data_IF_652625508537
#
_entry.id   IF_652625508537
#
_cell.length_a   1.000
_cell.length_b   1.000
_cell.length_c   1.000
_cell.angle_alpha   90.00
_cell.angle_beta   90.00
_cell.angle_gamma   90.00
#
_symmetry.space_group_name_H-M   'P 1'
#
loop_
_entity.id
_entity.type
_entity.pdbx_description
1 polymer ?
#
# COMPACT_ATOMS: atom_id res chain seq x y z
N UNK A 1 0.66 41.15 60.25
CA UNK A 1 0.48 40.31 59.16
C UNK A 1 -0.59 40.04 59.17
N UNK A 2 -1.71 41.36 57.69
CA UNK A 2 -2.65 40.79 57.90
C UNK A 2 -2.64 41.69 56.33
N UNK A 3 -2.04 41.36 55.40
CA UNK A 3 -2.17 41.87 53.33
C UNK A 3 -2.56 41.17 53.05
N UNK A 4 -2.61 39.79 52.83
CA UNK A 4 -2.14 38.97 51.68
C UNK A 4 -3.63 38.45 51.38
N UNK A 5 -5.23 38.88 51.55
CA UNK A 5 -6.35 38.48 51.54
C UNK A 5 -7.20 38.52 50.03
N UNK A 6 -6.79 40.12 50.73
CA UNK A 6 -7.75 40.83 49.72
C UNK A 6 -7.18 40.83 48.34
N UNK A 7 -6.07 40.56 47.57
CA UNK A 7 -6.15 40.31 46.19
C UNK A 7 -6.44 39.12 45.49
N UNK A 8 -7.06 38.00 46.80
CA UNK A 8 -6.61 36.67 45.73
C UNK A 8 -8.55 37.18 45.86
N UNK A 9 -9.42 37.65 45.93
CA UNK A 9 -10.79 37.24 46.02
C UNK A 9 -11.74 38.53 45.31
N UNK A 10 -10.86 39.26 44.30
CA UNK A 10 -11.60 39.92 42.86
C UNK A 10 -11.81 39.23 41.35
N UNK A 11 -11.35 38.02 41.75
CA UNK A 11 -11.53 37.05 40.70
C UNK A 11 -12.51 36.54 40.50
N UNK A 12 -13.42 35.80 41.92
CA UNK A 12 -14.83 35.23 41.65
C UNK A 12 -16.37 35.74 41.38
N UNK A 13 -15.64 37.20 41.23
CA UNK A 13 -16.73 38.05 41.18
C UNK A 13 -18.04 38.22 39.45
N UNK A 14 -17.28 37.49 38.35
CA UNK A 14 -17.82 37.43 37.11
C UNK A 14 -18.06 35.82 36.69
N UNK A 15 -18.48 34.93 37.88
CA UNK A 15 -18.71 33.30 37.17
C UNK A 15 -20.00 33.22 36.46
N UNK A 16 -20.84 33.94 35.43
CA UNK A 16 -22.02 34.26 35.16
C UNK A 16 -22.43 35.48 34.48
N UNK A 17 -21.14 35.22 34.07
CA UNK A 17 -22.14 37.03 32.87
C UNK A 17 -21.07 36.43 31.37
N UNK A 18 -21.98 36.38 30.16
CA UNK A 18 -20.87 35.91 28.90
C UNK A 18 -20.18 37.43 28.82
N UNK A 19 -18.89 36.53 29.02
CA UNK A 19 -17.91 37.58 28.90
C UNK A 19 -17.70 37.91 27.41
N UNK A 20 -18.12 39.12 26.90
CA UNK A 20 -18.06 39.70 25.70
C UNK A 20 -17.11 40.01 24.71
N UNK A 21 -16.35 40.08 25.55
CA UNK A 21 -14.86 40.75 25.26
C UNK A 21 -14.16 38.93 24.24
N UNK A 22 -14.72 38.09 25.11
CA UNK A 22 -14.42 37.06 24.83
C UNK A 22 -14.83 36.49 23.53
N UNK A 23 -16.02 36.78 23.81
CA UNK A 23 -17.45 36.16 22.04
C UNK A 23 -16.62 37.19 21.13
N UNK A 24 -16.21 38.53 21.48
CA UNK A 24 -15.92 39.15 20.24
C UNK A 24 -14.61 39.28 19.80
N UNK A 25 -13.52 38.53 20.62
CA UNK A 25 -12.50 37.85 20.17
C UNK A 25 -12.61 36.57 19.47
N UNK A 26 -13.31 35.72 19.97
CA UNK A 26 -13.53 34.26 19.14
C UNK A 26 -13.89 34.52 17.42
N UNK A 27 -14.79 35.91 17.48
CA UNK A 27 -15.58 35.77 16.52
C UNK A 27 -14.54 36.29 15.70
N UNK A 28 -13.82 37.33 16.19
CA UNK A 28 -12.72 38.29 15.07
C UNK A 28 -11.49 37.28 15.20
N UNK A 29 -11.06 36.29 15.83
CA UNK A 29 -10.04 35.33 15.36
C UNK A 29 -10.91 34.11 14.35
N UNK A 30 -12.55 33.77 14.49
CA UNK A 30 -13.04 33.00 13.27
C UNK A 30 -13.30 33.25 11.67
N UNK A 31 -13.32 34.67 12.36
CA UNK A 31 -13.44 35.15 11.00
C UNK A 31 -12.27 35.96 10.09
N UNK A 32 -11.00 36.79 10.65
CA UNK A 32 -10.20 36.99 10.17
C UNK A 32 -8.81 35.84 10.01
N UNK A 33 -8.78 34.67 11.04
CA UNK A 33 -7.94 33.70 11.19
C UNK A 33 -8.41 32.37 11.58
N UNK A 34 -9.47 31.87 10.98
CA UNK A 34 -10.36 30.72 11.05
C UNK A 34 -9.31 29.35 11.27
N UNK A 35 -8.22 29.80 11.25
CA UNK A 35 -7.17 28.79 11.17
C UNK A 35 -6.87 28.20 12.69
N UNK A 36 -6.60 29.50 13.41
CA UNK A 36 -6.31 29.62 14.94
C UNK A 36 -7.94 29.76 15.82
N UNK A 37 -9.25 29.25 15.43
CA UNK A 37 -10.20 28.93 16.00
C UNK A 37 -10.07 27.73 15.97
N UNK A 38 -10.47 26.92 16.57
CA UNK A 38 -10.49 25.21 17.28
C UNK A 38 -11.45 24.69 16.26
N UNK A 39 -12.20 25.36 15.48
CA UNK A 39 -13.08 24.75 14.46
C UNK A 39 -12.46 24.47 13.24
N UNK A 40 -11.49 25.42 13.02
CA UNK A 40 -10.24 24.57 11.68
C UNK A 40 -9.71 23.16 12.01
N UNK A 41 -9.47 22.82 12.88
CA UNK A 41 -8.83 21.81 13.68
C UNK A 41 -9.85 19.93 13.06
N UNK A 42 -11.06 20.91 13.94
CA UNK A 42 -12.25 19.55 12.90
C UNK A 42 -12.03 19.55 11.40
N UNK A 43 -12.33 20.38 11.21
CA UNK A 43 -12.22 20.27 9.76
C UNK A 43 -11.03 20.16 8.85
N UNK A 44 -9.56 19.91 9.58
CA UNK A 44 -8.97 19.08 9.17
C UNK A 44 -8.45 18.08 9.19
N UNK A 45 -9.39 17.55 10.51
CA UNK A 45 -9.60 16.12 10.71
C UNK A 45 -10.29 15.11 9.56
N UNK A 46 -10.97 15.93 9.37
CA UNK A 46 -12.40 14.95 8.43
C UNK A 46 -11.88 15.40 7.21
N UNK A 47 -10.79 16.27 6.53
CA UNK A 47 -10.25 16.38 5.46
C UNK A 47 -9.00 15.01 4.97
N UNK A 48 -8.44 15.44 6.28
CA UNK A 48 -7.31 14.18 6.38
C UNK A 48 -8.18 12.38 6.43
N UNK A 49 -9.13 11.78 7.21
CA UNK A 49 -10.01 11.28 7.31
C UNK A 49 -10.54 10.65 5.42
N UNK A 50 -10.95 12.21 4.68
CA UNK A 50 -11.24 11.67 3.28
C UNK A 50 -10.30 11.26 2.56
N UNK A 51 -8.94 11.98 2.57
CA UNK A 51 -8.13 11.47 1.83
C UNK A 51 -7.75 10.00 2.12
N UNK A 52 -7.23 10.06 3.45
CA UNK A 52 -7.17 8.47 4.09
C UNK A 52 -8.33 7.37 3.53
N UNK A 53 -9.68 7.37 3.44
CA UNK A 53 -10.30 6.49 2.85
C UNK A 53 -10.85 6.34 1.30
N UNK A 54 -9.79 7.20 0.65
CA UNK A 54 -9.82 7.69 -0.55
C UNK A 54 -8.63 6.68 -0.85
N UNK A 55 -7.54 6.96 -0.31
CA UNK A 55 -6.43 5.41 -0.51
C UNK A 55 -7.00 4.49 -0.42
N UNK A 56 -7.33 4.25 0.77
CA UNK A 56 -8.23 2.91 1.35
C UNK A 56 -8.99 2.30 0.15
N UNK A 57 -9.94 3.13 -0.59
CA UNK A 57 -10.81 2.71 -1.24
C UNK A 57 -10.26 2.20 -2.96
N UNK A 58 -8.73 3.43 -3.21
CA UNK A 58 -8.14 2.94 -3.95
C UNK A 58 -6.96 1.42 -3.85
N UNK A 59 -6.70 1.59 -2.54
CA UNK A 59 -5.24 0.29 -2.44
C UNK A 59 -6.66 -0.75 -2.29
N UNK A 60 -8.20 -1.14 -1.71
CA UNK A 60 -8.57 -2.57 -1.94
C UNK A 60 -8.86 -2.25 -3.43
N UNK A 61 -9.28 -1.14 -4.17
CA UNK A 61 -9.74 -2.02 -5.78
C UNK A 61 -8.23 -2.48 -6.46
N UNK A 62 -7.36 -1.74 -5.98
CA UNK A 62 -5.62 -2.23 -7.46
C UNK A 62 -5.78 -3.42 -6.38
N UNK A 63 -5.45 -3.76 -5.36
CA UNK A 63 -5.28 -4.82 -4.67
C UNK A 63 -6.45 -6.15 -4.87
N UNK A 64 -7.25 -6.09 -5.33
CA UNK A 64 -8.47 -6.68 -5.65
C UNK A 64 -8.15 -7.35 -7.43
N UNK A 65 -7.91 -6.15 -8.11
CA UNK A 65 -8.07 -6.68 -9.13
C UNK A 65 -6.09 -6.79 -9.53
N UNK A 66 -4.77 -6.67 -8.85
CA UNK A 66 -4.03 -7.55 -8.86
C UNK A 66 -3.97 -9.06 -8.70
N UNK A 67 -5.01 -9.16 -7.49
CA UNK A 67 -5.03 -10.78 -7.31
C UNK A 67 -6.20 -11.55 -8.17
N UNK A 68 -6.90 -10.94 -8.51
CA UNK A 68 -8.25 -11.45 -10.04
C UNK A 68 -7.34 -11.72 -11.35
N UNK A 69 -6.03 -10.77 -11.52
CA UNK A 69 -5.78 -11.21 -12.93
C UNK A 69 -4.66 -12.36 -12.03
N UNK A 70 -3.97 -12.15 -11.13
CA UNK A 70 -3.08 -13.49 -10.74
C UNK A 70 -3.88 -14.61 -10.78
N UNK A 71 -5.34 -15.10 -10.68
CA UNK A 71 -5.70 -16.17 -10.70
C UNK A 71 -5.83 -16.75 -11.86
N UNK A 72 -6.21 -15.55 -12.75
CA UNK A 72 -6.45 -16.10 -14.00
C UNK A 72 -4.99 -16.70 -14.62
N UNK A 73 -4.06 -16.14 -14.25
CA UNK A 73 -2.80 -16.40 -15.03
C UNK A 73 -2.60 -17.90 -14.15
N UNK A 74 -2.84 -17.90 -13.13
CA UNK A 74 -3.02 -19.66 -12.74
C UNK A 74 -3.54 -20.60 -13.07
N UNK A 75 -5.26 -20.33 -13.50
CA UNK A 75 -6.00 -20.69 -14.37
C UNK A 75 -5.22 -21.33 -15.58
N UNK A 76 -5.16 -20.72 -16.41
CA UNK A 76 -4.05 -20.37 -17.70
C UNK A 76 -3.41 -20.86 -17.97
N UNK A 77 -2.09 -21.00 -17.16
CA UNK A 77 -1.11 -21.70 -16.90
C UNK A 77 -1.38 -23.19 -16.04
N UNK A 78 -2.49 -23.69 -15.64
CA UNK A 78 -2.87 -25.15 -15.13
C UNK A 78 -3.74 -25.61 -16.36
N UNK A 79 -4.30 -24.88 -17.14
CA UNK A 79 -5.02 -25.72 -18.16
C UNK A 79 -3.93 -26.35 -19.58
N UNK A 80 -3.15 -24.92 -19.17
CA UNK A 80 -1.72 -25.70 -20.24
C UNK A 80 -1.29 -26.16 -19.96
N UNK A 81 -0.99 -26.53 -18.63
CA UNK A 81 0.08 -28.09 -18.12
C UNK A 81 -0.47 -29.34 -18.28
N UNK A 82 -2.18 -28.81 -17.68
CA UNK A 82 -3.17 -30.09 -18.57
C UNK A 82 -3.13 -30.44 -19.92
N UNK A 83 -3.34 -29.52 -20.76
CA UNK A 83 -2.79 -30.01 -21.70
C UNK A 83 -2.06 -30.80 -22.37
N UNK A 84 -0.82 -30.18 -21.90
CA UNK A 84 1.00 -30.57 -22.18
C UNK A 84 1.12 -31.91 -21.69
N UNK A 85 0.25 -32.11 -20.02
CA UNK A 85 0.37 -33.40 -19.58
C UNK A 85 -0.44 -34.28 -20.53
N UNK A 86 -1.68 -34.51 -21.32
CA UNK A 86 -2.49 -34.97 -22.55
C UNK A 86 -1.68 -35.11 -23.38
N UNK A 87 -0.79 -34.39 -24.17
CA UNK A 87 -0.27 -34.22 -25.51
C UNK A 87 1.06 -35.01 -25.10
N UNK A 88 1.87 -35.03 -23.93
CA UNK A 88 2.65 -35.99 -23.58
C UNK A 88 2.35 -37.26 -23.10
N UNK A 89 1.44 -37.33 -22.72
CA UNK A 89 0.96 -38.89 -22.42
C UNK A 89 0.47 -39.87 -23.68
N UNK A 90 -0.18 -39.12 -24.78
CA UNK A 90 -0.36 -39.31 -26.07
C UNK A 90 0.97 -39.87 -26.71
N UNK A 91 2.07 -38.71 -26.70
CA UNK A 91 3.27 -38.85 -27.20
C UNK A 91 3.87 -39.93 -26.58
N UNK A 92 3.96 -40.39 -25.40
CA UNK A 92 4.76 -41.39 -24.93
C UNK A 92 3.96 -43.10 -25.27
N UNK A 93 2.61 -42.76 -25.34
CA UNK A 93 1.73 -44.05 -25.74
C UNK A 93 2.31 -44.42 -27.09
N UNK A 94 2.46 -43.47 -28.27
CA UNK A 94 2.76 -43.15 -29.68
C UNK A 94 4.01 -44.02 -30.17
N UNK A 95 4.76 -42.89 -29.15
CA UNK A 95 6.06 -43.67 -29.75
C UNK A 95 7.10 -44.94 -29.42
N UNK A 96 7.74 -45.41 -30.58
CA UNK A 96 8.49 -46.36 -30.76
C UNK A 96 9.43 -46.61 -29.95
N UNK A 97 9.76 -47.92 -28.88
CA UNK A 97 10.57 -47.71 -28.05
C UNK A 97 12.25 -48.05 -28.47
N UNK A 98 12.38 -47.93 -29.60
CA UNK A 98 13.95 -47.34 -30.58
C UNK A 98 13.82 -45.76 -30.47
N UNK A 99 12.87 -45.00 -30.81
CA UNK A 99 13.18 -43.73 -30.61
C UNK A 99 13.23 -43.14 -29.59
N UNK A 100 12.31 -43.54 -28.01
CA UNK A 100 12.57 -43.32 -26.93
C UNK A 100 14.02 -43.53 -26.35
N UNK A 101 14.80 -44.59 -26.71
CA UNK A 101 16.13 -45.06 -26.65
C UNK A 101 17.28 -44.15 -26.88
N UNK A 102 16.40 -43.63 -28.17
CA UNK A 102 17.50 -42.75 -29.29
C UNK A 102 17.49 -41.08 -28.43
N UNK A 103 16.46 -40.90 -27.77
CA UNK A 103 16.21 -39.48 -27.37
C UNK A 103 17.03 -39.80 -25.69
N UNK A 104 16.58 -40.55 -25.36
CA UNK A 104 17.31 -40.70 -24.07
C UNK A 104 18.77 -40.25 -24.73
N UNK A 105 19.88 -40.81 -24.73
CA UNK A 105 21.23 -40.61 -25.36
C UNK A 105 21.64 -39.44 -25.83
N UNK A 106 20.75 -38.72 -26.73
CA UNK A 106 20.98 -37.17 -26.96
C UNK A 106 21.13 -36.61 -26.06
N UNK A 107 20.06 -36.60 -25.13
CA UNK A 107 19.35 -35.60 -23.84
C UNK A 107 20.99 -35.69 -22.50
N UNK A 108 21.83 -37.02 -22.47
CA UNK A 108 22.81 -37.01 -22.06
C UNK A 108 24.48 -36.57 -22.62
N UNK A 109 24.06 -35.87 -23.75
CA UNK A 109 25.26 -35.02 -24.52
C UNK A 109 24.72 -33.74 -24.60
N UNK A 110 23.60 -33.18 -23.80
CA UNK A 110 23.92 -31.56 -24.32
C UNK A 110 23.77 -31.43 -22.17
N UNK A 111 24.01 -32.09 -21.29
CA UNK A 111 24.09 -31.82 -19.92
C UNK A 111 25.94 -31.33 -19.70
N UNK A 112 26.65 -31.47 -20.80
CA UNK A 112 28.18 -31.74 -20.67
C UNK A 112 28.70 -30.18 -21.05
N UNK A 113 27.98 -29.27 -21.16
CA UNK A 113 28.81 -27.76 -21.58
C UNK A 113 28.93 -26.97 -20.69
N UNK A 114 29.64 -26.57 -20.09
CA UNK A 114 29.47 -25.58 -19.20
C UNK A 114 29.56 -24.18 -19.63
N UNK A 115 28.36 -23.28 -19.05
CA UNK A 115 28.50 -21.95 -19.61
C UNK A 115 29.64 -21.02 -19.56
N UNK A 116 29.70 -20.13 -20.67
CA UNK A 116 30.91 -19.35 -20.02
C UNK A 116 30.62 -18.01 -19.35
N UNK A 117 31.57 -17.79 -18.67
CA UNK A 117 31.33 -16.88 -17.22
C UNK A 117 31.66 -15.54 -17.77
N UNK A 118 30.94 -14.94 -18.20
CA UNK A 118 30.42 -13.58 -18.29
C UNK A 118 31.53 -12.30 -17.37
N UNK A 119 32.49 -12.54 -17.14
CA UNK A 119 33.24 -11.69 -15.91
C UNK A 119 34.21 -10.90 -16.33
N UNK A 120 33.23 -9.74 -17.37
CA UNK A 120 34.28 -8.49 -17.62
C UNK A 120 33.76 -7.32 -17.39
N UNK A 121 34.10 -6.12 -16.75
CA UNK A 121 34.28 -4.80 -17.14
C UNK A 121 33.00 -3.27 -16.89
N UNK A 122 33.28 -2.99 -15.90
CA UNK A 122 33.36 -1.48 -15.59
C UNK A 122 32.35 -1.02 -15.15
N UNK A 123 31.84 0.05 -14.07
CA UNK A 123 32.85 0.85 -13.40
C UNK A 123 32.24 1.97 -12.36
N UNK A 124 32.65 2.51 -11.50
CA UNK A 124 31.47 3.41 -10.48
C UNK A 124 30.92 4.72 -11.07
N UNK A 125 30.37 4.94 -11.19
CA UNK A 125 29.48 6.68 -10.80
C UNK A 125 28.87 7.16 -9.63
N UNK A 126 29.49 7.66 -9.15
CA UNK A 126 29.59 8.67 -8.30
C UNK A 126 28.23 8.67 -7.30
#
# INVERSE_FOLDING_TARGET
>A
MKTDAITSQQYSAFAGRPDILREVVVKYLDQFYPNASGTSAVAIDNKIEQAMDLVKSHLMIAVREEVEVLKEKIAELMDRINQLELENTILKANVSQETLSQLSATMQTASAKPPPNPNTSNGPIS
#
